data_IF_602382219405
#
_entry.id   IF_602382219405
#
_cell.length_a   1.000
_cell.length_b   1.000
_cell.length_c   1.000
_cell.angle_alpha   90.00
_cell.angle_beta   90.00
_cell.angle_gamma   90.00
#
_symmetry.space_group_name_H-M   'P 1'
#
loop_
_entity.id
_entity.type
_entity.pdbx_description
1 polymer ?
#
# COMPACT_ATOMS: atom_id res chain seq x y z
N UNK A 1 4.14 12.32 -18.74
CA UNK A 1 5.35 12.87 -17.97
C UNK A 1 5.90 11.76 -16.84
N UNK A 2 6.58 10.65 -17.46
CA UNK A 2 6.41 9.62 -16.43
C UNK A 2 7.95 8.86 -16.50
N UNK A 3 8.43 8.16 -15.68
CA UNK A 3 9.71 7.23 -16.48
C UNK A 3 9.71 6.25 -15.26
N UNK A 4 8.67 5.13 -15.70
CA UNK A 4 8.35 3.77 -14.58
C UNK A 4 9.64 2.89 -14.57
N UNK A 5 11.30 3.07 -15.24
CA UNK A 5 12.31 2.24 -14.96
C UNK A 5 12.81 3.07 -13.86
N UNK A 6 12.60 4.14 -13.57
CA UNK A 6 13.07 4.60 -12.11
C UNK A 6 12.73 4.34 -11.07
N UNK A 7 13.31 3.53 -10.26
CA UNK A 7 12.99 3.17 -9.11
C UNK A 7 12.11 4.24 -8.07
N UNK A 8 11.41 5.33 -8.19
CA UNK A 8 11.13 5.91 -7.58
C UNK A 8 10.64 7.45 -7.86
N UNK A 9 9.63 8.32 -8.45
CA UNK A 9 9.64 9.41 -9.07
C UNK A 9 9.09 10.32 -8.03
N UNK A 10 9.21 11.57 -7.58
CA UNK A 10 8.30 12.26 -6.94
C UNK A 10 7.21 12.92 -8.31
N UNK A 11 5.86 12.88 -7.86
CA UNK A 11 4.95 13.83 -8.47
C UNK A 11 4.39 14.93 -8.05
N UNK A 12 4.59 16.11 -8.05
CA UNK A 12 4.25 17.12 -7.46
C UNK A 12 3.29 17.70 -8.64
N UNK A 13 1.45 17.98 -8.65
CA UNK A 13 0.46 18.10 -9.20
C UNK A 13 0.28 19.91 -9.29
N UNK A 14 -0.24 20.34 -10.48
CA UNK A 14 -0.32 21.63 -10.52
C UNK A 14 -1.37 22.63 -9.00
N UNK A 15 -2.13 21.62 -8.23
CA UNK A 15 -2.49 21.98 -7.27
C UNK A 15 -2.01 21.79 -6.22
N UNK A 16 -0.57 21.81 -6.24
CA UNK A 16 0.40 21.19 -5.17
C UNK A 16 0.38 20.29 -4.59
N UNK A 17 -0.44 19.03 -5.26
CA UNK A 17 -0.09 17.60 -4.12
C UNK A 17 0.73 17.09 -4.37
N UNK A 18 1.80 16.42 -3.66
CA UNK A 18 2.92 15.57 -3.95
C UNK A 18 2.45 14.04 -3.30
N UNK A 19 2.99 13.12 -4.39
CA UNK A 19 2.70 11.68 -4.43
C UNK A 19 4.12 11.33 -5.04
N UNK A 20 4.53 9.83 -4.40
CA UNK A 20 5.22 8.70 -5.30
C UNK A 20 4.91 7.82 -5.84
N UNK A 21 5.24 7.42 -7.20
CA UNK A 21 5.28 6.06 -8.02
C UNK A 21 6.65 5.43 -7.69
N UNK A 22 6.58 4.24 -7.46
CA UNK A 22 7.86 3.55 -7.39
C UNK A 22 7.96 2.10 -8.22
N UNK A 23 8.71 1.91 -8.42
CA UNK A 23 9.13 0.46 -9.54
C UNK A 23 9.40 -0.60 -8.17
N UNK A 24 8.51 -1.56 -8.31
CA UNK A 24 8.82 -2.33 -7.08
C UNK A 24 9.26 -3.61 -7.04
N UNK A 25 10.20 -3.34 -7.64
CA UNK A 25 11.24 -4.79 -7.82
C UNK A 25 12.48 -4.50 -7.05
N UNK A 26 12.99 -2.70 -7.08
CA UNK A 26 13.82 -2.28 -5.94
C UNK A 26 13.66 -2.23 -4.31
N UNK A 27 12.24 -1.67 -4.24
CA UNK A 27 12.18 -1.82 -2.69
C UNK A 27 10.24 -2.50 -2.34
N UNK A 28 10.20 -2.24 -1.23
CA UNK A 28 8.90 -2.79 -0.66
C UNK A 28 8.24 -1.47 -0.06
N UNK A 29 6.76 -1.93 -0.09
CA UNK A 29 6.02 -0.59 0.48
C UNK A 29 6.39 0.04 1.89
N UNK A 30 7.02 -1.06 2.68
CA UNK A 30 7.94 -0.13 4.07
C UNK A 30 8.80 0.97 3.58
N UNK A 31 9.45 0.33 2.99
CA UNK A 31 10.77 1.67 3.41
C UNK A 31 10.19 2.65 2.13
N UNK A 32 8.97 2.83 0.93
CA UNK A 32 8.73 3.84 0.60
C UNK A 32 7.97 4.21 1.18
N UNK A 33 6.88 3.88 2.06
CA UNK A 33 6.23 4.72 3.27
C UNK A 33 7.44 5.41 4.25
N UNK A 34 8.39 4.83 4.42
CA UNK A 34 9.32 5.86 5.40
C UNK A 34 10.12 6.44 4.65
N UNK A 35 10.30 6.77 3.54
CA UNK A 35 10.85 7.46 2.60
C UNK A 35 9.94 9.02 2.61
N UNK A 36 8.40 8.58 2.59
CA UNK A 36 7.32 9.49 2.28
C UNK A 36 7.66 10.24 3.58
N UNK A 37 7.39 9.56 4.88
CA UNK A 37 7.32 10.12 6.40
C UNK A 37 8.48 10.96 6.91
N UNK A 38 9.59 10.62 6.39
CA UNK A 38 10.68 11.51 6.70
C UNK A 38 10.78 12.42 5.60
N UNK A 39 10.65 12.20 4.65
CA UNK A 39 10.69 13.48 3.58
C UNK A 39 9.68 14.98 4.08
N UNK A 40 8.44 13.97 4.01
CA UNK A 40 7.40 14.76 4.53
C UNK A 40 8.03 15.54 6.01
N UNK A 41 7.81 15.06 6.93
CA UNK A 41 8.93 15.58 7.99
C UNK A 41 9.90 15.95 8.08
N UNK A 42 10.65 15.86 7.22
CA UNK A 42 11.97 17.01 7.13
C UNK A 42 11.45 18.73 6.28
N UNK A 43 10.27 18.14 5.11
CA UNK A 43 9.73 19.05 4.70
C UNK A 43 9.12 20.44 5.48
N UNK A 44 8.65 20.17 6.41
CA UNK A 44 7.72 20.60 7.59
C UNK A 44 8.88 21.13 8.57
N UNK A 45 9.70 20.86 8.83
CA UNK A 45 10.44 20.45 10.50
C UNK A 45 12.00 21.96 9.90
N UNK A 46 12.39 21.48 8.65
CA UNK A 46 13.51 21.92 8.33
C UNK A 46 13.63 22.71 6.81
N UNK A 47 12.38 23.05 6.50
CA UNK A 47 12.58 23.68 4.87
C UNK A 47 13.65 24.70 5.08
N UNK A 48 14.27 24.78 3.97
CA UNK A 48 14.86 25.52 3.08
C UNK A 48 14.24 26.57 2.70
N UNK A 49 13.00 26.88 2.34
CA UNK A 49 12.14 27.12 1.54
C UNK A 49 10.86 27.35 2.06
N UNK A 50 10.12 28.74 1.96
CA UNK A 50 8.97 29.37 2.85
C UNK A 50 8.11 29.51 1.50
N UNK A 51 6.56 29.80 1.04
CA UNK A 51 5.93 30.18 0.31
C UNK A 51 5.84 31.85 -0.08
N UNK A 52 6.68 32.43 1.00
CA UNK A 52 6.42 33.65 1.20
C UNK A 52 8.42 34.02 0.75
N UNK A 53 8.82 33.56 0.26
CA UNK A 53 10.52 33.12 -0.44
C UNK A 53 10.42 33.96 -1.75
N UNK A 54 10.84 34.96 -1.79
CA UNK A 54 11.09 35.71 -3.13
C UNK A 54 12.20 35.06 -3.86
N UNK A 55 11.93 34.04 -4.84
CA UNK A 55 12.99 33.06 -5.40
C UNK A 55 13.81 34.39 -6.18
N UNK A 56 15.41 34.57 -6.01
CA UNK A 56 16.29 34.89 -7.19
C UNK A 56 16.08 34.47 -8.76
N UNK A 57 15.73 35.22 -9.71
CA UNK A 57 16.08 34.72 -10.91
C UNK A 57 17.36 34.09 -11.22
N UNK A 58 17.52 32.90 -11.25
CA UNK A 58 18.30 31.71 -11.11
C UNK A 58 19.37 32.08 -12.42
N UNK A 59 20.10 32.94 -12.08
CA UNK A 59 20.76 33.06 -13.68
C UNK A 59 21.04 31.21 -14.37
N UNK A 60 20.87 31.36 -15.46
CA UNK A 60 20.68 30.07 -16.67
C UNK A 60 21.73 29.36 -16.23
N UNK A 61 21.34 28.14 -16.29
CA UNK A 61 22.26 26.78 -15.96
C UNK A 61 22.54 25.85 -15.17
N UNK A 62 21.37 25.80 -14.49
CA UNK A 62 21.29 24.82 -13.05
C UNK A 62 20.28 23.53 -13.45
N UNK A 63 19.54 23.59 -15.21
CA UNK A 63 18.73 22.46 -15.55
C UNK A 63 19.43 22.28 -17.18
N UNK A 64 19.55 21.50 -16.92
CA UNK A 64 19.90 21.38 -18.77
C UNK A 64 18.80 20.32 -19.08
N UNK A 65 17.96 20.95 -20.52
CA UNK A 65 16.88 19.69 -21.12
C UNK A 65 17.68 18.93 -22.15
N UNK A 66 17.18 17.42 -21.00
CA UNK A 66 17.62 16.07 -22.20
C UNK A 66 16.54 15.96 -23.57
N UNK A 67 17.20 16.17 -24.70
CA UNK A 67 16.94 16.49 -25.68
C UNK A 67 17.18 15.11 -26.61
N UNK A 68 15.40 14.47 -26.78
CA UNK A 68 15.66 13.03 -27.69
C UNK A 68 15.96 13.48 -29.42
N UNK A 69 16.26 12.64 -30.00
CA UNK A 69 16.78 12.56 -31.54
C UNK A 69 15.14 11.47 -31.86
N UNK A 70 14.03 11.73 -32.39
CA UNK A 70 12.85 10.79 -32.47
C UNK A 70 13.10 10.57 -34.25
N UNK A 71 13.55 9.49 -34.25
CA UNK A 71 12.75 8.88 -35.78
C UNK A 71 11.53 8.82 -35.93
N UNK A 72 10.52 8.48 -37.36
CA UNK A 72 9.51 8.50 -37.29
C UNK A 72 8.94 7.03 -36.99
N UNK A 73 9.83 5.64 -36.88
CA UNK A 73 9.88 4.51 -36.34
C UNK A 73 9.10 4.97 -34.80
N UNK A 74 10.20 5.75 -34.04
CA UNK A 74 10.38 5.85 -32.54
C UNK A 74 8.77 6.88 -32.10
N UNK A 75 8.54 7.48 -32.97
CA UNK A 75 7.50 8.43 -32.83
C UNK A 75 5.93 7.51 -32.91
N UNK A 76 6.26 7.03 -33.82
CA UNK A 76 4.72 5.74 -33.89
C UNK A 76 4.51 4.40 -32.85
N UNK A 77 5.99 4.47 -32.48
CA UNK A 77 6.17 3.72 -30.80
C UNK A 77 5.54 4.33 -29.78
N UNK A 78 6.35 5.59 -29.73
CA UNK A 78 5.25 6.39 -28.14
C UNK A 78 3.74 6.58 -28.68
N UNK A 79 3.48 6.82 -29.57
CA UNK A 79 2.09 6.72 -29.77
C UNK A 79 1.05 5.34 -29.50
N UNK A 80 1.65 4.49 -30.14
CA UNK A 80 1.14 3.15 -29.41
C UNK A 80 1.23 2.93 -28.06
N UNK A 81 2.87 3.35 -27.62
CA UNK A 81 2.53 3.21 -26.26
C UNK A 81 1.57 3.57 -25.09
N UNK A 82 1.49 5.10 -25.67
CA UNK A 82 0.73 5.80 -24.87
C UNK A 82 -1.03 5.36 -25.31
N UNK A 83 -1.54 4.80 -25.95
CA UNK A 83 -2.79 4.13 -26.29
C UNK A 83 -3.27 2.90 -25.60
N UNK A 84 -1.98 2.34 -25.28
CA UNK A 84 -1.98 1.03 -24.93
C UNK A 84 -2.22 0.88 -23.00
N UNK A 85 -1.53 2.87 -22.58
CA UNK A 85 -1.48 2.90 -21.55
C UNK A 85 -2.52 3.74 -21.31
N UNK A 86 -3.16 4.35 -21.87
CA UNK A 86 -4.43 4.59 -21.93
C UNK A 86 -5.91 3.94 -21.38
N UNK A 87 -5.41 2.51 -22.51
CA UNK A 87 -6.77 1.50 -22.27
C UNK A 87 -6.39 0.87 -20.84
N UNK A 88 -5.37 0.07 -20.81
CA UNK A 88 -4.97 -0.10 -19.61
C UNK A 88 -5.15 0.46 -18.40
N UNK A 89 -5.32 2.01 -18.08
CA UNK A 89 -6.11 2.60 -17.29
C UNK A 89 -7.48 2.51 -17.23
N UNK A 90 -7.95 2.30 -18.16
CA UNK A 90 -9.58 2.94 -18.78
C UNK A 90 -10.12 1.87 -17.86
N UNK A 91 -9.76 0.63 -17.45
CA UNK A 91 -10.62 -0.45 -16.69
C UNK A 91 -10.05 -0.59 -15.21
N UNK A 92 -9.51 0.95 -14.99
CA UNK A 92 -8.82 0.06 -13.87
C UNK A 92 -10.13 1.01 -12.85
N UNK A 93 -10.70 0.02 -11.51
CA UNK A 93 -11.37 0.93 -10.43
C UNK A 93 -10.64 0.76 -9.28
N UNK A 94 -10.93 1.96 -8.94
CA UNK A 94 -10.35 2.74 -7.08
C UNK A 94 -11.20 3.07 -6.63
N UNK A 95 -11.39 2.87 -5.19
CA UNK A 95 -12.26 3.69 -4.31
C UNK A 95 -11.42 3.87 -3.35
N UNK A 96 -11.25 5.30 -2.26
CA UNK A 96 -10.94 5.47 -1.12
C UNK A 96 -12.06 5.35 0.10
N UNK A 97 -11.79 4.60 1.20
CA UNK A 97 -13.03 4.29 2.35
C UNK A 97 -11.71 5.03 3.56
N UNK A 98 -12.29 6.12 4.42
CA UNK A 98 -11.56 6.25 5.57
C UNK A 98 -12.67 6.16 6.27
N UNK A 99 -12.41 5.30 7.73
CA UNK A 99 -13.18 5.17 8.67
C UNK A 99 -12.82 5.72 9.85
N UNK A 100 -13.34 6.42 10.81
CA UNK A 100 -12.41 6.91 12.00
C UNK A 100 -13.11 6.45 13.08
N UNK A 101 -13.96 5.68 13.32
CA UNK A 101 -14.81 5.31 14.40
C UNK A 101 -13.84 4.10 15.51
N UNK A 102 -12.94 3.62 14.62
CA UNK A 102 -12.03 2.66 15.43
C UNK A 102 -10.83 3.13 15.27
N UNK A 103 -9.93 2.90 16.36
CA UNK A 103 -8.60 2.75 15.96
C UNK A 103 -7.47 1.87 16.65
N UNK A 104 -6.38 1.73 16.20
CA UNK A 104 -5.90 0.69 16.84
C UNK A 104 -5.94 0.53 18.26
N UNK A 105 -6.09 1.95 19.23
CA UNK A 105 -5.60 1.88 20.49
C UNK A 105 -7.13 1.60 20.96
N UNK A 106 -8.25 1.67 20.35
CA UNK A 106 -9.70 1.30 20.90
C UNK A 106 -9.29 -0.43 20.47
N UNK A 107 -8.92 -0.55 19.41
CA UNK A 107 -8.75 -2.10 18.85
C UNK A 107 -7.96 -3.32 20.55
N UNK A 108 -6.85 -2.80 20.69
CA UNK A 108 -6.07 -3.27 21.51
C UNK A 108 -6.61 -3.36 22.73
N UNK A 109 -7.58 -2.52 23.30
CA UNK A 109 -8.03 -2.70 24.60
C UNK A 109 -9.21 -4.17 24.71
N UNK A 110 -9.48 -4.67 23.52
CA UNK A 110 -9.93 -5.79 23.64
C UNK A 110 -8.95 -7.15 23.14
N UNK A 111 -7.62 -6.84 23.36
CA UNK A 111 -6.57 -7.89 22.98
C UNK A 111 -6.31 -8.51 21.84
N UNK A 112 -7.10 -7.65 20.41
CA UNK A 112 -6.73 -8.46 19.42
C UNK A 112 -5.94 -7.50 18.78
N UNK A 113 -5.00 -8.19 17.76
CA UNK A 113 -4.21 -7.98 16.85
C UNK A 113 -5.23 -6.71 15.79
N UNK A 114 -4.76 -5.48 15.51
CA UNK A 114 -5.58 -4.43 14.36
C UNK A 114 -5.78 -4.70 12.77
N UNK A 115 -4.16 -5.78 12.50
CA UNK A 115 -4.15 -6.08 11.65
C UNK A 115 -4.75 -7.67 11.38
N UNK A 116 -5.11 -8.52 12.10
CA UNK A 116 -5.82 -9.93 11.91
C UNK A 116 -6.90 -9.37 11.79
N UNK A 117 -7.64 -7.94 12.60
CA UNK A 117 -9.28 -8.00 12.58
C UNK A 117 -9.12 -7.09 11.15
N UNK A 118 -8.55 -6.14 10.42
CA UNK A 118 -8.67 -5.43 9.34
C UNK A 118 -8.68 -7.02 7.80
N UNK A 119 -7.71 -8.41 8.36
CA UNK A 119 -7.87 -9.44 7.40
C UNK A 119 -9.14 -10.18 7.72
N UNK A 120 -9.53 -10.79 8.77
CA UNK A 120 -10.72 -10.74 8.79
C UNK A 120 -12.13 -10.06 8.10
N UNK A 121 -11.88 -8.65 8.59
CA UNK A 121 -13.19 -7.45 7.93
C UNK A 121 -12.73 -8.34 6.60
N UNK A 122 -11.52 -8.06 5.54
CA UNK A 122 -11.60 -8.39 3.91
C UNK A 122 -12.20 -9.23 3.63
N UNK A 123 -11.80 -10.74 4.68
CA UNK A 123 -12.89 -12.11 4.14
C UNK A 123 -14.30 -11.94 4.33
N UNK A 124 -14.74 -11.54 5.43
CA UNK A 124 -16.34 -11.08 5.93
C UNK A 124 -16.46 -10.26 4.76
N UNK A 125 -15.92 -9.28 4.09
CA UNK A 125 -16.47 -8.63 3.25
C UNK A 125 -16.76 -9.59 1.41
N UNK A 126 -15.67 -10.15 1.57
CA UNK A 126 -15.35 -10.82 0.04
C UNK A 126 -16.58 -12.27 0.04
N UNK A 127 -16.83 -12.97 1.32
CA UNK A 127 -17.66 -13.84 1.80
C UNK A 127 -19.20 -12.99 1.44
N UNK A 128 -19.64 -11.99 2.16
CA UNK A 128 -20.68 -11.36 1.67
C UNK A 128 -21.27 -11.16 0.52
N UNK A 129 -20.31 -10.31 -0.52
CA UNK A 129 -19.97 -10.56 -1.36
C UNK A 129 -20.37 -11.75 -2.39
N UNK A 130 -19.65 -12.46 -2.80
CA UNK A 130 -19.54 -13.87 -3.45
C UNK A 130 -19.64 -15.01 -2.61
N UNK A 131 -19.77 -15.06 -1.26
CA UNK A 131 -20.39 -16.27 -0.88
C UNK A 131 -19.03 -17.39 -0.74
N UNK A 132 -17.96 -16.93 -1.51
CA UNK A 132 -17.06 -18.01 -1.49
C UNK A 132 -15.70 -17.63 -0.57
N UNK A 133 -14.64 -18.60 -0.50
CA UNK A 133 -13.59 -18.11 0.03
C UNK A 133 -12.24 -18.28 -0.91
N UNK A 134 -11.53 -17.49 -0.92
CA UNK A 134 -10.42 -17.08 -1.90
C UNK A 134 -8.74 -17.50 -0.77
N UNK A 135 -7.58 -18.19 -1.92
CA UNK A 135 -6.58 -17.47 -1.37
C UNK A 135 -6.28 -16.57 -1.08
N UNK A 136 -5.95 -16.12 -0.02
CA UNK A 136 -5.61 -14.19 -0.19
C UNK A 136 -3.80 -13.92 0.25
N UNK A 137 -3.77 -12.99 -0.43
CA UNK A 137 -2.18 -12.91 0.01
C UNK A 137 -1.82 -11.51 0.75
N UNK A 138 -0.85 -11.78 2.20
CA UNK A 138 -0.51 -10.96 2.62
C UNK A 138 1.04 -10.66 2.74
N UNK A 139 1.58 -9.60 2.10
CA UNK A 139 3.22 -9.21 2.28
C UNK A 139 3.43 -9.58 3.99
N UNK A 140 4.38 -10.28 4.84
CA UNK A 140 4.98 -9.85 5.71
C UNK A 140 6.54 -9.98 5.39
N UNK A 141 7.44 -8.89 5.64
CA UNK A 141 8.66 -8.57 6.01
C UNK A 141 9.26 -9.41 6.81
N UNK A 142 10.13 -10.11 5.82
CA UNK A 142 12.06 -10.52 6.50
C UNK A 142 12.57 -9.94 6.47
N UNK A 143 12.72 -8.76 6.63
CA UNK A 143 13.96 -7.61 6.90
C UNK A 143 14.76 -7.90 7.80
N UNK A 144 14.40 -8.82 8.91
CA UNK A 144 15.06 -9.74 10.11
C UNK A 144 16.42 -10.28 9.29
N UNK A 145 16.32 -10.62 8.07
CA UNK A 145 17.47 -11.22 7.56
C UNK A 145 18.16 -10.83 6.75
N UNK A 146 18.99 -10.82 6.31
CA UNK A 146 20.13 -10.47 5.32
C UNK A 146 19.82 -10.52 3.64
N UNK A 147 19.59 -9.27 3.10
CA UNK A 147 18.59 -8.93 2.17
C UNK A 147 17.21 -9.09 1.93
N UNK A 148 16.46 -9.55 3.09
CA UNK A 148 15.04 -9.84 3.83
C UNK A 148 14.05 -8.97 2.99
N UNK A 149 13.34 -9.63 1.68
CA UNK A 149 12.31 -9.01 1.26
C UNK A 149 11.05 -9.14 1.68
N UNK A 150 9.64 -9.90 1.51
CA UNK A 150 8.17 -10.76 1.80
C UNK A 150 8.56 -12.30 2.05
N UNK A 151 7.70 -12.32 2.73
CA UNK A 151 6.83 -14.33 2.67
C UNK A 151 5.71 -13.44 2.56
N UNK A 152 4.72 -14.35 2.12
CA UNK A 152 3.51 -14.89 1.85
C UNK A 152 2.82 -15.09 2.98
N UNK A 153 2.06 -14.28 3.77
CA UNK A 153 1.18 -14.83 5.06
C UNK A 153 -0.28 -15.01 4.24
N UNK A 154 -0.60 -16.21 4.25
CA UNK A 154 -2.23 -16.60 4.56
C UNK A 154 -3.11 -16.09 5.19
N UNK A 155 -3.83 -14.80 5.52
CA UNK A 155 -4.53 -14.33 5.99
C UNK A 155 -5.94 -15.37 5.89
N UNK A 156 -6.28 -15.89 4.29
CA UNK A 156 -7.78 -17.05 4.57
C UNK A 156 -7.09 -18.72 5.31
N UNK A 157 -7.40 -18.06 6.41
CA UNK A 157 -7.76 -19.34 7.64
C UNK A 157 -8.58 -20.14 7.88
N UNK A 158 -8.51 -21.32 8.24
CA UNK A 158 -9.53 -21.86 9.07
C UNK A 158 -10.46 -21.58 9.94
N UNK A 159 -9.43 -20.67 10.75
CA UNK A 159 -10.45 -19.44 11.95
C UNK A 159 -11.20 -18.54 11.47
N UNK A 160 -10.53 -17.71 10.49
CA UNK A 160 -11.16 -16.49 9.66
C UNK A 160 -12.02 -16.94 9.03
N UNK A 161 -11.91 -18.25 8.20
CA UNK A 161 -13.59 -19.05 7.67
C UNK A 161 -14.63 -19.09 8.85
N UNK A 162 -14.16 -19.85 9.72
CA UNK A 162 -15.30 -20.39 10.83
C UNK A 162 -15.61 -18.99 11.41
N UNK A 163 -15.29 -18.10 12.10
CA UNK A 163 -15.52 -16.71 12.52
C UNK A 163 -16.61 -15.69 11.13
N UNK A 164 -15.94 -16.38 10.22
CA UNK A 164 -16.81 -15.52 8.99
C UNK A 164 -18.40 -16.50 8.87
N UNK A 165 -18.06 -17.12 8.93
CA UNK A 165 -19.54 -17.88 8.36
C UNK A 165 -20.91 -18.34 9.83
N UNK A 166 -19.73 -18.22 10.82
CA UNK A 166 -20.86 -17.95 12.44
C UNK A 166 -21.14 -16.33 12.81
N UNK A 167 -20.57 -15.46 12.36
CA UNK A 167 -20.43 -14.61 12.19
C UNK A 167 -21.94 -13.91 11.58
N UNK A 168 -21.54 -14.27 9.95
CA UNK A 168 -22.73 -14.07 9.15
C UNK A 168 -24.35 -14.97 9.46
N UNK A 169 -23.87 -15.82 9.92
CA UNK A 169 -25.09 -16.33 10.23
C UNK A 169 -25.83 -16.01 12.33
N UNK A 170 -25.34 -14.51 12.46
CA UNK A 170 -25.75 -14.41 13.94
C UNK A 170 -24.95 -14.12 14.91
N UNK A 171 -23.79 -14.47 14.77
CA UNK A 171 -22.98 -14.85 16.10
C UNK A 171 -22.26 -14.04 16.17
N UNK A 172 -22.71 -13.34 17.89
CA UNK A 172 -22.84 -11.84 18.86
C UNK A 172 -22.22 -11.82 19.76
N UNK A 173 -21.84 -10.51 20.85
CA UNK A 173 -21.10 -10.61 21.94
C UNK A 173 -20.15 -11.36 22.18
N UNK A 174 -20.22 -12.52 23.21
CA UNK A 174 -19.49 -13.65 23.55
C UNK A 174 -18.70 -14.49 22.28
N UNK A 175 -19.75 -15.07 21.79
CA UNK A 175 -19.30 -15.98 20.89
C UNK A 175 -18.14 -15.39 19.20
N UNK A 176 -18.87 -14.08 19.04
CA UNK A 176 -17.96 -13.49 18.30
C UNK A 176 -16.25 -13.17 18.68
N UNK A 177 -16.95 -12.76 19.78
CA UNK A 177 -15.56 -12.14 20.42
C UNK A 177 -14.26 -12.88 20.98
N UNK A 178 -15.28 -14.47 21.22
CA UNK A 178 -14.49 -15.45 20.69
C UNK A 178 -13.66 -15.86 19.76
N UNK A 179 -14.20 -15.59 18.42
CA UNK A 179 -13.84 -16.32 17.40
C UNK A 179 -12.93 -15.34 16.72
N UNK A 180 -13.16 -14.01 17.11
CA UNK A 180 -12.44 -13.18 16.76
C UNK A 180 -10.94 -13.02 17.34
N UNK A 181 -10.59 -13.36 18.78
CA UNK A 181 -10.02 -13.55 19.66
C UNK A 181 -8.87 -14.73 18.76
N UNK A 182 -9.64 -15.96 18.23
CA UNK A 182 -9.05 -17.11 17.94
C UNK A 182 -8.24 -16.63 16.56
N UNK A 183 -9.10 -15.85 15.46
CA UNK A 183 -8.47 -15.37 14.50
C UNK A 183 -7.22 -14.25 14.67
N UNK A 184 -7.22 -13.89 16.04
CA UNK A 184 -6.06 -12.54 16.59
C UNK A 184 -4.86 -13.99 16.24
N UNK A 185 -5.02 -14.94 17.71
CA UNK A 185 -3.99 -15.81 17.70
C UNK A 185 -3.52 -15.81 16.74
N UNK A 186 -4.66 -16.88 15.27
CA UNK A 186 -3.67 -17.83 14.48
C UNK A 186 -2.91 -16.45 13.70
N UNK A 187 -3.50 -15.73 12.93
CA UNK A 187 -2.81 -14.46 12.78
C UNK A 187 -1.11 -13.84 13.29
N UNK A 188 -1.67 -13.97 14.19
CA UNK A 188 -0.14 -13.35 15.06
C UNK A 188 0.86 -14.53 15.18
N UNK A 189 0.72 -15.89 15.07
CA UNK A 189 1.43 -16.68 15.16
C UNK A 189 1.87 -16.56 13.44
N UNK A 190 1.56 -16.58 12.66
CA UNK A 190 1.69 -17.00 10.93
C UNK A 190 2.40 -15.97 10.87
N UNK A 191 2.23 -14.33 11.13
CA UNK A 191 3.10 -13.38 10.94
C UNK A 191 4.51 -13.37 11.50
N UNK A 192 4.35 -14.26 12.90
CA UNK A 192 5.57 -14.34 13.21
C UNK A 192 6.41 -15.26 12.82
N UNK A 193 5.61 -16.54 11.95
CA UNK A 193 6.51 -17.31 11.17
C UNK A 193 6.91 -17.06 10.23
N UNK A 194 5.92 -16.33 9.23
CA UNK A 194 6.62 -15.74 7.98
C UNK A 194 7.88 -14.44 8.09
N UNK A 195 7.60 -13.97 9.51
CA UNK A 195 8.51 -12.62 9.37
C UNK A 195 9.87 -13.38 9.46
N UNK A 196 9.55 -14.70 10.23
CA UNK A 196 11.37 -15.66 10.48
C UNK A 196 11.51 -16.22 9.55
N UNK A 197 10.63 -16.52 8.58
CA UNK A 197 11.44 -17.33 7.33
C UNK A 197 10.94 -18.58 7.62
N UNK A 198 9.58 -19.20 8.15
CA UNK A 198 9.13 -20.33 8.77
C UNK A 198 7.67 -20.85 8.28
#
# INVERSE_FOLDING_TARGET
SRWFDKCFQLIVDGNGQATLNFEHSWGDGVAVLRLMEESFKDSNTHHFVSPDDVVEDVKGGSVEEIKFKLSESLKQTIQSAQKTHAAANSDLGFATVQYTGMTRDSIKKFKVSADSLMQLALQMSFHSLYKEFVPTYESCSTAAFLKGRTECMRSATSATRAATEAIAKGAKGADAKALIAQCSAVHSQLVKEASMGK
#
